data_IF_890299041561
#
_entry.id   IF_890299041561
#
_cell.length_a   1.000
_cell.length_b   1.000
_cell.length_c   1.000
_cell.angle_alpha   90.00
_cell.angle_beta   90.00
_cell.angle_gamma   90.00
#
_symmetry.space_group_name_H-M   'P 1'
#
loop_
_entity.id
_entity.type
_entity.pdbx_description
1 polymer ?
#
# COMPACT_ATOMS: atom_id res chain seq x y z
N UNK A 1 9.01 -4.21 -12.94
CA UNK A 1 8.48 -3.86 -11.03
C UNK A 1 8.71 -4.61 -9.87
N UNK A 2 8.96 -3.98 -8.49
CA UNK A 2 8.71 -5.09 -7.46
C UNK A 2 8.50 -4.36 -6.76
N UNK A 3 7.46 -5.21 -6.07
CA UNK A 3 6.31 -4.81 -4.91
C UNK A 3 6.53 -5.79 -3.50
N UNK A 4 6.86 -4.89 -2.32
CA UNK A 4 7.31 -6.06 -0.79
C UNK A 4 6.29 -5.11 -0.35
N UNK A 5 5.65 -6.19 0.44
CA UNK A 5 4.95 -6.13 1.33
C UNK A 5 5.15 -6.40 2.72
N UNK A 6 5.40 -6.19 3.80
CA UNK A 6 5.10 -6.01 5.10
C UNK A 6 4.31 -6.27 5.87
N UNK A 7 3.42 -7.28 6.80
CA UNK A 7 2.31 -7.54 7.79
C UNK A 7 2.97 -7.49 8.84
N UNK A 8 2.80 -7.03 9.71
CA UNK A 8 3.08 -7.43 11.38
C UNK A 8 1.96 -7.02 12.56
N UNK A 9 2.32 -8.35 13.42
CA UNK A 9 1.37 -7.49 14.52
C UNK A 9 2.28 -6.59 15.41
N UNK A 10 1.21 -5.71 15.63
CA UNK A 10 2.00 -5.06 17.26
C UNK A 10 1.33 -4.89 18.23
N UNK A 11 1.61 -4.69 19.52
CA UNK A 11 1.20 -4.57 20.39
C UNK A 11 -0.32 -3.58 20.73
N UNK A 12 -0.94 -3.97 21.56
CA UNK A 12 -2.55 -4.13 21.84
C UNK A 12 -3.78 -4.09 20.51
N UNK A 13 -3.29 -5.58 20.54
CA UNK A 13 -3.86 -5.83 19.39
C UNK A 13 -4.09 -5.61 17.86
N UNK A 14 -3.14 -4.33 17.58
CA UNK A 14 -3.13 -4.08 16.33
C UNK A 14 -1.75 -4.81 15.52
N UNK A 15 -2.24 -3.89 14.06
CA UNK A 15 -1.73 -5.06 12.61
C UNK A 15 -0.93 -3.60 11.91
N UNK A 16 -0.20 -3.55 11.59
CA UNK A 16 0.61 -3.01 10.52
C UNK A 16 0.79 -3.85 9.18
N UNK A 17 0.44 -2.83 8.15
CA UNK A 17 0.82 -3.20 6.45
C UNK A 17 1.55 -2.09 6.16
N UNK A 18 2.64 -2.26 6.10
CA UNK A 18 3.81 -1.78 4.96
C UNK A 18 3.43 -2.25 3.53
N UNK A 19 3.44 -1.55 2.62
CA UNK A 19 3.94 -1.40 0.92
C UNK A 19 4.83 -0.75 0.47
N UNK A 20 6.11 -1.21 -0.42
CA UNK A 20 6.87 -0.81 -0.62
C UNK A 20 6.75 -0.93 -2.21
N UNK A 21 6.77 -0.21 -3.35
CA UNK A 21 7.36 -0.46 -4.36
C UNK A 21 8.23 0.11 -5.20
N UNK A 22 9.44 -0.27 -5.91
CA UNK A 22 10.32 -0.47 -7.30
C UNK A 22 10.05 -0.48 -7.93
N UNK A 23 10.30 0.67 -9.22
CA UNK A 23 9.88 1.03 -10.42
C UNK A 23 11.38 1.45 -11.03
N UNK A 24 11.48 1.28 -12.39
CA UNK A 24 12.52 1.54 -12.88
C UNK A 24 12.11 1.83 -14.73
N UNK A 25 12.86 3.13 -15.31
CA UNK A 25 12.77 3.14 -16.39
C UNK A 25 12.12 4.26 -16.78
N UNK A 26 11.86 4.99 -18.32
CA UNK A 26 11.79 6.50 -18.37
C UNK A 26 9.67 6.92 -17.83
N UNK A 27 9.10 5.84 -18.00
CA UNK A 27 7.86 5.75 -17.28
C UNK A 27 7.55 5.86 -15.89
N UNK A 28 8.85 4.83 -15.20
CA UNK A 28 9.07 5.70 -14.15
C UNK A 28 9.85 6.95 -13.02
N UNK A 29 10.40 7.25 -14.16
CA UNK A 29 10.93 9.01 -13.84
C UNK A 29 10.20 9.70 -14.32
N UNK A 30 9.18 9.46 -14.85
CA UNK A 30 7.81 10.53 -15.38
C UNK A 30 6.64 10.62 -14.50
N UNK A 31 6.40 9.18 -14.08
CA UNK A 31 5.39 9.12 -12.66
C UNK A 31 5.72 9.71 -11.67
N UNK A 32 7.58 9.63 -11.21
CA UNK A 32 7.91 10.24 -10.36
C UNK A 32 7.88 11.72 -9.87
N UNK A 33 7.46 12.42 -10.96
CA UNK A 33 7.45 14.14 -11.28
C UNK A 33 6.31 14.89 -11.25
N UNK A 34 5.04 13.33 -11.45
CA UNK A 34 3.40 13.96 -10.93
C UNK A 34 2.98 14.46 -10.23
N UNK A 35 2.63 15.23 -9.67
CA UNK A 35 1.72 15.69 -8.51
C UNK A 35 0.44 16.00 -8.51
N UNK A 36 -0.56 15.67 -7.54
CA UNK A 36 0.11 14.62 -6.65
C UNK A 36 0.38 13.05 -6.85
N UNK A 37 1.48 12.60 -6.25
CA UNK A 37 1.73 11.55 -6.86
C UNK A 37 0.89 10.62 -6.62
N UNK A 38 0.93 10.05 -8.11
CA UNK A 38 -0.32 8.93 -8.44
C UNK A 38 -0.10 7.38 -7.36
N UNK A 39 1.29 7.04 -7.21
CA UNK A 39 1.92 6.09 -6.94
C UNK A 39 1.37 5.95 -5.48
N UNK A 40 1.36 6.86 -4.48
CA UNK A 40 0.70 6.95 -2.94
C UNK A 40 -0.39 6.91 -2.97
N UNK A 41 -1.41 7.43 -4.05
CA UNK A 41 -2.49 7.89 -4.06
C UNK A 41 -3.19 6.47 -4.05
N UNK A 42 -2.38 5.76 -5.00
CA UNK A 42 -3.20 4.25 -5.78
C UNK A 42 -2.49 3.17 -4.26
N UNK A 43 -1.55 3.21 -3.71
CA UNK A 43 -1.06 2.26 -2.96
C UNK A 43 -2.07 2.68 -1.61
N UNK A 44 -2.63 3.82 -1.59
CA UNK A 44 -3.19 4.32 0.05
C UNK A 44 -4.54 3.33 -0.02
N UNK A 45 -5.08 3.63 -1.40
CA UNK A 45 -6.20 3.60 -2.09
C UNK A 45 -6.32 1.62 -2.31
N UNK A 46 -5.31 0.88 -1.87
CA UNK A 46 -5.40 -0.33 -1.94
C UNK A 46 -4.76 -0.89 -0.92
N UNK A 47 -4.28 -0.48 0.31
CA UNK A 47 -4.57 -0.10 1.76
C UNK A 47 -5.55 -0.12 2.07
N UNK A 48 -6.62 0.91 2.08
CA UNK A 48 -7.63 1.30 2.50
C UNK A 48 -8.50 0.24 2.37
N UNK A 49 -8.52 -0.47 1.24
CA UNK A 49 -9.75 -1.76 0.63
C UNK A 49 -9.14 -2.89 0.97
N UNK A 50 -7.88 -2.95 1.51
CA UNK A 50 -7.41 -4.05 2.32
C UNK A 50 -8.18 -4.39 3.52
N UNK A 51 -7.92 -3.62 4.29
CA UNK A 51 -8.12 -3.27 5.60
C UNK A 51 -9.65 -3.04 5.41
N UNK A 52 -10.74 -2.38 4.92
CA UNK A 52 -12.30 -2.53 4.88
C UNK A 52 -12.59 -3.74 4.59
N UNK A 53 -11.90 -4.65 4.02
CA UNK A 53 -12.21 -6.33 3.51
C UNK A 53 -12.04 -6.75 4.56
N UNK A 54 -10.32 -7.20 5.30
CA UNK A 54 -10.52 -7.99 6.24
C UNK A 54 -10.81 -7.32 7.69
N UNK A 55 -11.41 -6.31 7.85
CA UNK A 55 -12.53 -5.86 9.09
C UNK A 55 -14.05 -6.04 8.38
N UNK A 56 -14.01 -6.32 7.38
CA UNK A 56 -15.85 -7.14 7.19
C UNK A 56 -16.03 -8.41 7.59
N UNK A 57 -14.52 -9.17 7.42
CA UNK A 57 -14.41 -10.55 8.15
C UNK A 57 -14.60 -11.16 9.54
N UNK A 58 -14.07 -10.09 9.84
CA UNK A 58 -14.39 -10.14 12.04
C UNK A 58 -15.63 -9.71 12.38
N UNK A 59 -16.86 -9.60 11.58
CA UNK A 59 -17.99 -9.48 11.99
C UNK A 59 -18.35 -11.14 12.64
N UNK A 60 -18.04 -12.17 12.61
CA UNK A 60 -18.11 -13.69 12.86
C UNK A 60 -17.73 -14.32 13.84
#
# INVERSE_FOLDING_TARGET
MLRAWLVEDLPGGRVRVLTQETQRGRPAAELARQLPTPMLKGHQAWLDGLVRAASAGTGR
#
